data_IF_792290386044
#
_entry.id   IF_792290386044
#
_cell.length_a   1.000
_cell.length_b   1.000
_cell.length_c   1.000
_cell.angle_alpha   90.00
_cell.angle_beta   90.00
_cell.angle_gamma   90.00
#
_symmetry.space_group_name_H-M   'P 1'
#
loop_
_entity.id
_entity.type
_entity.pdbx_description
1 polymer ?
#
# COMPACT_ATOMS: atom_id res chain seq x y z
N UNK A 1 2.68 16.18 -6.85
CA UNK A 1 3.19 14.36 -6.18
C UNK A 1 3.95 13.85 -7.16
N UNK A 2 3.29 13.98 -8.42
CA UNK A 2 4.14 12.93 -9.64
C UNK A 2 6.10 13.70 -9.84
N UNK A 3 5.82 14.85 -9.82
CA UNK A 3 6.78 15.48 -9.78
C UNK A 3 8.24 14.94 -8.85
N UNK A 4 7.83 15.34 -7.30
CA UNK A 4 8.36 14.60 -6.23
C UNK A 4 9.16 12.83 -6.42
N UNK A 5 7.76 12.24 -6.86
CA UNK A 5 8.24 10.74 -7.01
C UNK A 5 9.15 10.51 -8.22
N UNK A 6 8.70 11.55 -9.41
CA UNK A 6 10.15 11.31 -10.26
C UNK A 6 11.55 11.49 -9.59
N UNK A 7 11.30 13.01 -9.27
CA UNK A 7 12.85 13.42 -9.07
C UNK A 7 13.73 13.53 -7.62
N UNK A 8 13.42 12.95 -7.00
CA UNK A 8 13.65 13.34 -5.57
C UNK A 8 14.83 11.81 -5.25
N UNK A 9 15.53 11.97 -4.86
CA UNK A 9 16.12 10.71 -4.51
C UNK A 9 15.84 9.92 -3.46
N UNK A 10 15.76 8.41 -3.98
CA UNK A 10 15.56 7.21 -3.08
C UNK A 10 14.76 7.91 -1.92
N UNK A 11 16.35 7.80 -0.98
CA UNK A 11 16.38 8.30 0.58
C UNK A 11 15.20 9.08 1.28
N UNK A 12 15.21 9.90 0.18
CA UNK A 12 13.76 11.26 0.53
C UNK A 12 12.38 11.11 -0.59
N UNK A 13 12.37 10.16 -1.10
CA UNK A 13 11.28 9.88 -1.66
C UNK A 13 10.12 9.06 -1.00
N UNK A 14 9.30 10.04 -0.68
CA UNK A 14 8.01 9.94 0.67
C UNK A 14 7.24 8.36 0.03
N UNK A 15 6.77 8.40 -1.39
CA UNK A 15 6.30 7.07 -2.08
C UNK A 15 6.68 5.63 -2.03
N UNK A 16 8.25 5.89 -2.50
CA UNK A 16 9.24 5.25 -2.44
C UNK A 16 9.50 4.46 -1.09
N UNK A 17 9.51 5.19 0.23
CA UNK A 17 9.51 4.71 1.34
C UNK A 17 8.64 4.39 2.08
N UNK A 18 7.37 4.52 1.98
CA UNK A 18 5.89 3.90 2.18
C UNK A 18 5.98 2.72 1.53
N UNK A 19 6.50 2.47 0.44
CA UNK A 19 6.39 1.71 -0.11
C UNK A 19 7.09 0.53 0.01
N UNK A 20 8.55 0.96 0.45
CA UNK A 20 9.42 0.17 1.25
C UNK A 20 9.03 -0.66 2.57
N UNK A 21 8.16 0.12 3.31
CA UNK A 21 7.93 -0.16 4.62
C UNK A 21 6.88 -1.13 4.47
N UNK A 22 5.73 -1.17 3.78
CA UNK A 22 4.76 -1.75 3.39
C UNK A 22 5.62 -2.99 2.91
N UNK A 23 6.73 -3.11 1.68
CA UNK A 23 6.92 -4.58 1.76
C UNK A 23 7.65 -5.57 2.59
N UNK A 24 8.35 -4.46 3.64
CA UNK A 24 8.67 -4.62 5.04
C UNK A 24 8.16 -5.81 6.01
N UNK A 25 7.00 -4.90 6.47
CA UNK A 25 5.85 -5.61 7.08
C UNK A 25 5.32 -6.49 6.87
N UNK A 26 4.84 -6.65 5.13
CA UNK A 26 4.02 -7.90 4.30
C UNK A 26 5.11 -9.15 4.55
N UNK A 27 6.16 -8.49 3.75
CA UNK A 27 7.24 -9.79 3.05
C UNK A 27 8.00 -10.82 4.34
N UNK A 28 8.20 -9.82 5.38
CA UNK A 28 9.46 -10.46 6.36
C UNK A 28 8.64 -10.49 7.88
N UNK A 29 7.45 -9.50 8.15
CA UNK A 29 6.40 -9.59 9.11
C UNK A 29 5.24 -10.15 9.33
N UNK A 30 5.10 -10.76 7.70
CA UNK A 30 3.89 -11.74 7.59
C UNK A 30 2.70 -10.61 8.21
N UNK A 31 2.22 -9.47 7.83
CA UNK A 31 1.85 -8.83 8.19
C UNK A 31 0.88 -8.44 6.91
N UNK A 32 -0.82 -9.43 6.76
CA UNK A 32 -1.78 -9.19 5.55
C UNK A 32 -2.38 -7.33 5.87
N UNK A 33 -2.90 -6.73 6.78
CA UNK A 33 -3.63 -5.72 6.90
C UNK A 33 -2.45 -4.80 7.00
N UNK A 34 -3.27 -3.66 6.51
CA UNK A 34 -2.64 -2.36 6.84
C UNK A 34 -3.91 -1.51 7.00
N UNK A 35 -3.81 -1.03 8.53
CA UNK A 35 -4.96 0.20 8.60
C UNK A 35 -4.80 1.40 8.31
N UNK A 36 -5.81 2.24 7.91
CA UNK A 36 -5.21 3.65 7.35
C UNK A 36 -6.52 4.50 8.43
N UNK A 37 -6.11 5.06 8.91
CA UNK A 37 -6.80 5.98 10.08
C UNK A 37 -6.66 7.42 10.34
N UNK A 38 -7.75 8.19 9.16
CA UNK A 38 -7.76 9.65 9.41
C UNK A 38 -8.03 10.34 10.18
N UNK A 39 -7.80 11.57 10.84
CA UNK A 39 -7.68 12.01 12.25
C UNK A 39 -8.87 13.05 11.86
N UNK A 40 -9.67 12.73 10.34
CA UNK A 40 -10.26 13.90 9.64
C UNK A 40 -11.74 12.82 9.22
N UNK A 41 -12.77 13.51 10.02
CA UNK A 41 -14.18 12.81 9.17
C UNK A 41 -14.86 13.44 8.15
N UNK A 42 -14.38 14.18 7.72
CA UNK A 42 -14.44 14.58 6.12
C UNK A 42 -13.84 13.26 5.05
N UNK A 43 -12.59 12.70 5.84
CA UNK A 43 -11.94 11.56 4.85
C UNK A 43 -12.97 10.13 5.25
N UNK A 44 -13.47 10.03 5.96
CA UNK A 44 -14.12 8.65 6.54
C UNK A 44 -14.52 7.61 4.92
N UNK A 45 -14.43 8.05 3.72
CA UNK A 45 -14.03 7.44 2.65
C UNK A 45 -13.23 7.10 1.87
N UNK A 46 -11.80 7.72 2.63
CA UNK A 46 -10.27 7.77 2.01
C UNK A 46 -10.15 5.81 2.38
N UNK A 47 -10.08 5.79 3.29
CA UNK A 47 -9.70 3.97 3.83
C UNK A 47 -10.49 3.05 2.57
N UNK A 48 -12.01 3.55 2.04
CA UNK A 48 -12.47 2.51 0.64
C UNK A 48 -12.01 3.09 -0.25
N UNK A 49 -11.49 4.27 -0.64
CA UNK A 49 -10.87 4.45 -1.87
C UNK A 49 -9.54 3.61 -2.09
N UNK A 50 -8.53 3.80 -1.34
CA UNK A 50 -7.61 2.63 -1.20
C UNK A 50 -7.68 1.46 -1.19
N UNK A 51 -8.66 0.98 -0.21
CA UNK A 51 -9.14 -0.80 -0.78
C UNK A 51 -9.67 -0.74 -2.18
N UNK A 52 -10.25 -0.37 -2.91
CA UNK A 52 -10.39 -0.83 -4.25
C UNK A 52 -8.56 -0.57 -5.14
N UNK A 53 -8.19 0.65 -4.90
CA UNK A 53 -7.35 1.17 -5.63
C UNK A 53 -5.87 0.28 -5.58
N UNK A 54 -5.85 0.00 -4.21
CA UNK A 54 -4.44 -1.03 -4.07
C UNK A 54 -4.64 -2.17 -4.18
N UNK A 55 -6.03 -3.30 -3.52
CA UNK A 55 -6.06 -4.61 -3.55
C UNK A 55 -6.58 -4.89 -5.02
N UNK A 56 -6.97 -4.54 -5.91
CA UNK A 56 -7.60 -4.60 -7.70
C UNK A 56 -6.13 -4.28 -7.83
N UNK A 57 -5.46 -3.66 -7.47
CA UNK A 57 -3.88 -3.26 -8.36
C UNK A 57 -2.91 -4.32 -8.11
N UNK A 58 -2.85 -4.66 -6.59
CA UNK A 58 -1.29 -5.65 -6.27
C UNK A 58 -1.99 -7.10 -5.79
N UNK A 59 -3.07 -7.20 -5.61
CA UNK A 59 -3.73 -8.42 -5.38
C UNK A 59 -3.46 -9.45 -6.41
N UNK A 60 -2.68 -9.44 -7.30
CA UNK A 60 -1.74 -10.30 -8.26
C UNK A 60 -1.44 -11.60 -7.02
N UNK A 61 -1.06 -13.01 -8.10
CA UNK A 61 -0.75 -13.99 -7.88
C UNK A 61 0.31 -14.50 -9.08
N UNK A 62 0.30 -13.71 -9.88
CA UNK A 62 1.28 -13.95 -11.54
C UNK A 62 2.16 -12.88 -11.54
N UNK A 63 3.89 -12.92 -11.39
CA UNK A 63 4.63 -11.94 -11.67
C UNK A 63 4.55 -11.73 -12.93
N UNK A 64 5.76 -10.68 -13.42
CA UNK A 64 5.61 -9.88 -14.95
C UNK A 64 6.05 -10.90 -15.97
N UNK A 65 7.17 -12.04 -15.41
CA UNK A 65 7.42 -13.16 -16.61
C UNK A 65 6.52 -14.37 -16.75
N UNK A 66 5.32 -14.19 -15.67
CA UNK A 66 4.19 -15.17 -15.84
C UNK A 66 4.28 -16.14 -15.02
N UNK A 67 5.07 -16.50 -14.25
CA UNK A 67 5.19 -17.41 -12.92
C UNK A 67 4.16 -17.15 -11.89
N UNK A 68 4.10 -18.48 -11.00
CA UNK A 68 3.37 -18.16 -9.97
C UNK A 68 4.53 -17.51 -8.70
N UNK A 69 3.82 -16.33 -8.11
CA UNK A 69 4.51 -15.64 -7.58
C UNK A 69 4.24 -16.02 -5.84
N UNK A 70 5.72 -16.02 -5.56
CA UNK A 70 5.98 -17.59 -3.87
C UNK A 70 5.65 -15.97 -2.98
N UNK A 71 6.11 -15.03 -2.99
CA UNK A 71 5.40 -13.56 -2.12
C UNK A 71 4.05 -13.63 -2.13
N UNK A 72 3.94 -13.65 -0.39
CA UNK A 72 2.76 -12.76 0.02
C UNK A 72 2.19 -10.95 -0.99
N UNK A 73 1.57 -10.93 -2.08
CA UNK A 73 1.46 -9.57 -2.31
C UNK A 73 0.24 -8.78 -2.28
N UNK A 74 -0.50 -9.36 -1.40
CA UNK A 74 -1.64 -9.18 -1.22
C UNK A 74 -1.73 -8.70 0.73
N UNK A 75 -1.59 -7.25 0.55
CA UNK A 75 -2.74 -6.31 1.99
C UNK A 75 -3.82 -6.11 1.58
N UNK A 76 -4.66 -6.17 2.68
CA UNK A 76 -5.99 -6.09 2.87
C UNK A 76 -6.18 -4.57 3.59
N UNK A 77 -6.33 -3.79 3.08
CA UNK A 77 -6.83 -2.37 3.63
C UNK A 77 -7.51 -2.27 4.70
N UNK A 78 -7.83 -1.71 5.78
CA UNK A 78 -8.66 -1.61 6.78
C UNK A 78 -9.00 -0.19 7.17
N UNK A 79 -10.54 0.40 7.78
CA UNK A 79 -9.83 1.55 8.39
C UNK A 79 -11.81 2.80 8.41
N UNK A 80 -11.48 3.22 9.56
CA UNK A 80 -12.83 4.58 9.51
C UNK A 80 -11.91 5.45 10.04
N UNK A 81 -12.64 6.44 9.58
CA UNK A 81 -12.21 8.06 10.22
C UNK A 81 -12.38 7.88 11.92
N UNK A 82 -11.70 8.68 12.90
CA UNK A 82 -11.75 8.72 13.84
C UNK A 82 -12.15 9.93 14.36
N UNK A 83 -13.84 9.58 15.62
CA UNK A 83 -14.42 10.38 15.76
C UNK A 83 -13.63 11.87 16.55
#
# INVERSE_FOLDING_TARGET
>A
MDNHFRTTEAENNIPMILALIGIWYNNFFGTETEAILPYDQYMHRFAAYFQQGNMESNGKYIDRDGNQSQLPNRTYYLGRAGD
#
